data_IF_461963607578
#
_entry.id   IF_461963607578
#
_cell.length_a   1.000
_cell.length_b   1.000
_cell.length_c   1.000
_cell.angle_alpha   90.00
_cell.angle_beta   90.00
_cell.angle_gamma   90.00
#
_symmetry.space_group_name_H-M   'P 1'
#
loop_
_entity.id
_entity.type
_entity.pdbx_description
1 polymer ?
#
# COMPACT_ATOMS: atom_id res chain seq x y z
N UNK A 1 8.16 -5.26 18.51
CA UNK A 1 7.85 -4.27 17.75
C UNK A 1 8.08 -4.09 16.59
N UNK A 2 9.07 -3.04 16.57
CA UNK A 2 9.67 -2.16 15.46
C UNK A 2 11.01 -2.93 14.96
N UNK A 3 11.47 -3.60 15.34
CA UNK A 3 13.32 -3.98 15.12
C UNK A 3 12.48 -6.06 14.20
N UNK A 4 11.32 -6.44 14.90
CA UNK A 4 10.69 -7.91 14.10
C UNK A 4 9.89 -7.20 12.95
N UNK A 5 9.44 -6.07 12.50
CA UNK A 5 8.87 -6.03 11.48
C UNK A 5 9.47 -5.24 10.58
N UNK A 6 10.90 -4.79 10.83
CA UNK A 6 12.13 -3.86 9.98
C UNK A 6 12.29 -5.67 9.24
N UNK A 7 12.83 -6.48 10.10
CA UNK A 7 13.54 -8.04 9.60
C UNK A 7 12.64 -8.63 8.82
N UNK A 8 11.03 -9.06 9.19
CA UNK A 8 10.18 -9.62 7.85
C UNK A 8 10.75 -8.79 7.09
N UNK A 9 10.45 -7.32 7.24
CA UNK A 9 9.86 -6.63 5.62
C UNK A 9 11.30 -7.04 4.66
N UNK A 10 12.79 -7.15 5.74
CA UNK A 10 13.58 -7.30 4.83
C UNK A 10 13.57 -8.67 4.60
N UNK A 11 13.30 -9.70 5.10
CA UNK A 11 12.95 -11.33 4.89
C UNK A 11 12.18 -11.40 3.61
N UNK A 12 11.05 -10.75 3.18
CA UNK A 12 10.04 -10.80 2.42
C UNK A 12 10.51 -10.19 1.08
N UNK A 13 11.51 -9.03 1.11
CA UNK A 13 12.21 -8.39 -0.13
C UNK A 13 13.41 -9.61 -0.49
N UNK A 14 14.12 -10.35 0.26
CA UNK A 14 14.55 -11.53 -0.35
C UNK A 14 13.95 -12.51 -0.90
N UNK A 15 12.78 -13.11 -0.38
CA UNK A 15 11.84 -13.91 -1.16
C UNK A 15 11.40 -13.22 -2.61
N UNK A 16 10.91 -12.63 -2.42
CA UNK A 16 10.57 -11.61 -3.40
C UNK A 16 11.44 -11.39 -4.79
N UNK A 17 13.24 -11.30 -4.46
CA UNK A 17 14.43 -11.34 -5.29
C UNK A 17 14.63 -12.63 -5.60
N UNK A 18 14.08 -13.91 -5.16
CA UNK A 18 14.17 -14.97 -5.01
C UNK A 18 15.91 -15.33 -4.47
N UNK A 19 16.38 -14.47 -3.34
CA UNK A 19 17.58 -14.62 -2.62
C UNK A 19 17.10 -15.00 -1.37
N UNK A 20 15.99 -15.57 -0.86
CA UNK A 20 15.66 -16.69 0.02
C UNK A 20 16.60 -17.57 0.87
N UNK A 21 17.75 -18.03 -0.34
CA UNK A 21 18.40 -18.74 0.50
C UNK A 21 19.52 -17.96 1.57
N UNK A 22 19.56 -16.87 1.48
CA UNK A 22 19.99 -16.10 2.48
C UNK A 22 19.28 -16.10 3.77
N UNK A 23 18.27 -16.03 3.91
CA UNK A 23 17.26 -15.85 4.82
C UNK A 23 17.21 -17.40 5.38
N UNK A 24 17.36 -18.62 4.86
CA UNK A 24 17.73 -19.96 5.14
C UNK A 24 18.66 -20.16 5.87
N UNK A 25 19.80 -19.74 5.34
CA UNK A 25 21.39 -19.68 5.91
C UNK A 25 20.80 -19.16 7.36
N UNK A 26 20.31 -18.02 7.25
CA UNK A 26 20.13 -17.27 8.90
C UNK A 26 19.79 -18.15 9.39
N UNK A 27 19.08 -18.33 9.55
CA UNK A 27 17.77 -19.60 10.20
C UNK A 27 18.23 -20.90 10.45
N UNK A 28 19.59 -21.12 10.15
CA UNK A 28 20.23 -22.45 10.08
C UNK A 28 19.63 -23.86 9.70
N UNK A 29 18.59 -23.83 9.29
CA UNK A 29 17.53 -24.89 8.95
C UNK A 29 18.41 -25.99 8.12
N UNK A 30 18.25 -27.23 8.59
CA UNK A 30 19.18 -27.88 7.49
C UNK A 30 18.43 -28.54 6.98
N UNK A 31 17.18 -28.58 6.90
CA UNK A 31 15.88 -29.24 6.13
C UNK A 31 15.51 -28.56 5.06
N UNK A 32 15.80 -27.10 5.19
CA UNK A 32 14.88 -26.42 4.29
C UNK A 32 15.25 -26.13 3.07
N UNK A 33 14.55 -26.67 2.11
CA UNK A 33 14.57 -26.60 0.70
C UNK A 33 14.60 -25.18 0.39
N UNK A 34 15.73 -25.10 -0.89
CA UNK A 34 16.32 -23.25 -1.48
C UNK A 34 15.68 -23.76 -2.61
N UNK A 35 13.89 -23.31 -2.86
CA UNK A 35 13.62 -23.63 -4.09
C UNK A 35 14.21 -22.87 -5.14
N UNK A 36 13.99 -23.00 -6.10
CA UNK A 36 14.46 -22.24 -7.53
C UNK A 36 13.78 -21.64 -8.62
N UNK A 37 12.60 -22.06 -8.63
CA UNK A 37 11.59 -21.62 -9.45
C UNK A 37 10.97 -20.05 -9.04
N UNK A 38 10.92 -19.39 -9.79
CA UNK A 38 10.31 -17.91 -10.04
C UNK A 38 8.48 -17.82 -9.87
N UNK A 39 8.42 -19.15 -8.94
CA UNK A 39 7.00 -18.99 -8.75
C UNK A 39 5.76 -17.81 -8.05
N UNK A 40 6.62 -17.75 -7.14
CA UNK A 40 6.53 -16.89 -6.53
C UNK A 40 6.41 -15.72 -6.74
N UNK A 41 7.12 -15.29 -7.30
CA UNK A 41 7.38 -13.93 -8.27
C UNK A 41 6.06 -13.78 -9.43
N UNK A 42 6.09 -14.70 -10.08
CA UNK A 42 4.82 -15.00 -10.84
C UNK A 42 3.61 -14.74 -10.14
N UNK A 43 3.11 -15.22 -9.27
CA UNK A 43 1.95 -15.26 -8.53
C UNK A 43 1.89 -13.70 -8.15
N UNK A 44 2.78 -13.36 -7.67
CA UNK A 44 2.87 -11.93 -6.77
C UNK A 44 2.12 -11.08 -7.86
N UNK A 45 2.81 -11.17 -9.19
CA UNK A 45 2.98 -10.13 -10.64
C UNK A 45 1.27 -10.34 -11.03
N UNK A 46 0.95 -11.40 -11.11
CA UNK A 46 -0.44 -11.78 -11.70
C UNK A 46 -1.33 -11.43 -10.89
N UNK A 47 -1.12 -11.05 -9.61
CA UNK A 47 -2.11 -10.29 -8.78
C UNK A 47 -1.72 -9.22 -8.65
N UNK A 48 -1.27 -8.88 -8.85
CA UNK A 48 -0.61 -7.32 -9.22
C UNK A 48 -1.28 -6.83 -10.42
N UNK A 49 -1.38 -7.67 -11.66
CA UNK A 49 -2.04 -6.86 -12.70
C UNK A 49 -3.71 -6.94 -12.34
N UNK A 50 -4.23 -8.30 -11.70
CA UNK A 50 -5.79 -8.43 -11.45
C UNK A 50 -5.95 -7.32 -10.62
N UNK A 51 -5.10 -6.84 -10.13
CA UNK A 51 -5.01 -5.28 -8.68
C UNK A 51 -5.42 -4.30 -9.90
N UNK A 52 -4.61 -4.00 -10.64
CA UNK A 52 -4.68 -2.91 -11.70
C UNK A 52 -5.68 -2.62 -12.72
N UNK A 53 -6.08 -3.87 -13.27
CA UNK A 53 -7.07 -4.37 -14.05
C UNK A 53 -8.53 -4.02 -13.50
N UNK A 54 -8.28 -3.65 -12.29
CA UNK A 54 -9.99 -4.01 -11.15
C UNK A 54 -9.52 -2.50 -10.26
N UNK A 55 -8.67 -1.39 -11.10
CA UNK A 55 -9.01 -0.40 -10.10
C UNK A 55 -10.34 0.50 -9.36
N UNK A 56 -10.07 0.41 -8.53
CA UNK A 56 -11.47 1.54 -7.52
C UNK A 56 -11.18 2.58 -8.26
N UNK A 57 -12.69 2.86 -7.64
CA UNK A 57 -13.32 4.08 -8.49
C UNK A 57 -13.98 4.67 -6.91
N UNK A 58 -13.94 5.99 -6.50
CA UNK A 58 -14.85 6.29 -5.41
C UNK A 58 -16.07 6.33 -5.64
N UNK A 59 -17.18 5.85 -4.86
CA UNK A 59 -18.68 5.68 -4.88
C UNK A 59 -19.04 6.13 -3.81
N UNK A 60 -19.28 8.14 -3.36
CA UNK A 60 -19.89 8.55 -2.92
C UNK A 60 -21.40 8.42 -2.68
N UNK A 61 -22.26 7.64 -1.24
CA UNK A 61 -23.51 7.33 -1.25
C UNK A 61 -23.65 8.17 0.03
N UNK A 62 -25.41 9.06 -0.27
CA UNK A 62 -26.19 10.33 0.28
C UNK A 62 -26.23 9.54 1.63
N UNK A 63 -26.30 9.78 2.79
CA UNK A 63 -26.61 8.67 3.99
C UNK A 63 -28.18 9.30 4.16
N UNK A 64 -28.39 10.37 4.28
CA UNK A 64 -30.06 10.36 3.90
C UNK A 64 -30.21 11.51 2.72
N UNK A 65 -31.20 11.64 2.54
CA UNK A 65 -32.30 12.32 1.59
C UNK A 65 -31.63 13.84 1.07
N UNK A 66 -31.20 14.15 2.32
CA UNK A 66 -30.80 15.64 2.22
C UNK A 66 -29.32 15.65 1.50
N UNK A 67 -28.66 14.84 1.77
CA UNK A 67 -27.52 14.80 1.24
C UNK A 67 -26.96 13.88 -0.46
N UNK A 68 -27.88 14.33 -1.11
CA UNK A 68 -28.20 13.57 -2.35
C UNK A 68 -27.05 14.65 -3.43
N UNK A 69 -27.67 16.15 -3.28
CA UNK A 69 -26.88 17.25 -3.80
C UNK A 69 -25.08 17.15 -3.16
N UNK A 70 -24.36 16.94 -2.11
CA UNK A 70 -23.37 16.74 -1.92
C UNK A 70 -22.79 15.53 -2.09
N UNK A 71 -23.35 14.28 -2.06
CA UNK A 71 -22.55 12.97 -2.57
C UNK A 71 -22.32 13.18 -4.29
N UNK A 72 -22.96 13.82 -4.98
CA UNK A 72 -23.01 14.06 -6.04
C UNK A 72 -21.98 14.95 -6.79
N UNK A 73 -21.92 16.40 -5.34
CA UNK A 73 -20.63 17.00 -5.61
C UNK A 73 -19.36 16.73 -5.80
N UNK A 74 -19.50 15.59 -4.24
CA UNK A 74 -18.32 14.79 -3.92
C UNK A 74 -17.75 14.03 -5.15
N UNK A 75 -18.74 12.86 -5.92
CA UNK A 75 -18.83 12.20 -6.17
C UNK A 75 -18.02 12.80 -7.54
N UNK A 76 -17.93 14.14 -8.06
CA UNK A 76 -17.38 14.95 -9.48
C UNK A 76 -15.90 15.58 -8.81
N UNK A 77 -15.37 15.48 -7.35
CA UNK A 77 -14.65 16.01 -7.08
C UNK A 77 -13.85 15.00 -7.37
N UNK A 78 -14.16 14.35 -6.44
CA UNK A 78 -13.28 12.84 -5.88
C UNK A 78 -12.01 12.48 -7.41
N UNK A 79 -12.55 12.24 -8.15
CA UNK A 79 -12.24 11.74 -9.65
C UNK A 79 -10.83 12.63 -9.81
N UNK A 80 -11.32 13.78 -9.75
CA UNK A 80 -10.26 14.63 -9.92
C UNK A 80 -8.90 15.10 -9.25
N UNK A 81 -9.28 14.91 -7.84
CA UNK A 81 -8.51 14.69 -6.75
C UNK A 81 -7.45 13.67 -7.07
N UNK A 82 -8.18 12.47 -7.04
CA UNK A 82 -7.23 10.77 -7.38
C UNK A 82 -6.28 11.19 -8.90
N UNK A 83 -7.05 11.88 -9.90
CA UNK A 83 -6.39 11.94 -11.04
C UNK A 83 -4.76 12.79 -11.31
N UNK A 84 -5.03 14.26 -10.21
CA UNK A 84 -4.59 15.07 -10.08
C UNK A 84 -3.29 14.86 -9.04
N UNK A 85 -3.13 13.79 -8.09
CA UNK A 85 -2.53 12.79 -7.19
C UNK A 85 -1.42 11.57 -7.92
N UNK A 86 -1.91 11.56 -9.16
CA UNK A 86 -1.29 10.32 -10.10
C UNK A 86 -1.43 9.02 -9.38
N UNK A 87 -2.62 9.05 -8.74
CA UNK A 87 -3.12 8.09 -7.59
C UNK A 87 -2.84 6.68 -7.77
N UNK A 88 -2.50 6.41 -9.21
CA UNK A 88 -2.92 5.04 -10.03
C UNK A 88 -1.26 4.48 -9.75
N UNK A 89 -0.53 5.35 -9.51
CA UNK A 89 0.89 5.46 -9.59
C UNK A 89 1.37 4.55 -7.98
N UNK A 90 0.86 5.71 -6.96
CA UNK A 90 0.42 5.62 -5.53
C UNK A 90 -0.23 4.10 -5.41
N UNK A 91 -1.00 3.81 -5.99
CA UNK A 91 -1.78 2.26 -5.87
C UNK A 91 -1.33 1.14 -6.45
N UNK A 92 -0.66 1.80 -7.40
CA UNK A 92 0.18 0.30 -7.85
C UNK A 92 1.33 -0.24 -7.10
N UNK A 93 2.30 0.94 -6.57
CA UNK A 93 3.22 1.04 -5.79
C UNK A 93 2.68 0.21 -4.39
N UNK A 94 1.78 0.50 -3.63
CA UNK A 94 1.09 -0.11 -2.74
C UNK A 94 0.83 -1.11 -2.64
N UNK A 95 0.17 -1.87 -4.36
CA UNK A 95 -0.38 -3.00 -4.18
C UNK A 95 0.83 -4.29 -4.02
N UNK A 96 1.94 -3.50 -4.56
CA UNK A 96 3.40 -4.53 -4.57
C UNK A 96 3.96 -4.53 -3.63
N UNK A 97 3.73 -3.83 -2.01
CA UNK A 97 3.94 -3.78 -0.75
C UNK A 97 2.83 -4.20 -0.36
N UNK A 98 1.48 -4.48 -0.26
CA UNK A 98 0.47 -5.25 0.23
C UNK A 98 1.16 -6.58 -0.25
N UNK A 99 1.27 -7.25 -1.54
CA UNK A 99 1.59 -8.63 -1.65
C UNK A 99 2.60 -9.05 -1.30
N UNK A 100 3.76 -8.30 -1.03
CA UNK A 100 5.12 -8.91 -0.77
C UNK A 100 4.98 -9.17 0.99
N UNK A 101 4.42 -8.01 1.56
CA UNK A 101 4.54 -7.55 2.94
C UNK A 101 3.03 -7.53 3.76
N UNK A 102 2.16 -7.97 3.07
CA UNK A 102 0.96 -8.04 3.52
C UNK A 102 0.20 -7.04 3.85
N UNK A 103 0.49 -5.95 3.97
CA UNK A 103 0.38 -4.27 3.94
C UNK A 103 0.88 -3.17 2.68
N UNK A 104 -0.10 -2.16 2.57
CA UNK A 104 0.37 -0.72 2.05
C UNK A 104 0.04 0.24 2.97
N UNK A 105 0.72 1.20 2.55
CA UNK A 105 -0.23 2.54 3.55
C UNK A 105 -0.19 3.86 2.74
N UNK A 106 -0.90 4.41 3.12
CA UNK A 106 -1.42 6.03 2.23
C UNK A 106 -1.48 6.85 3.47
N UNK A 107 -0.74 7.88 2.37
CA UNK A 107 -0.86 9.00 3.52
C UNK A 107 -1.45 10.01 2.64
N UNK A 108 -2.42 10.49 3.07
CA UNK A 108 -3.23 11.71 2.77
C UNK A 108 -2.56 13.57 2.99
N UNK A 109 -1.96 14.07 2.57
CA UNK A 109 -1.51 15.37 2.87
C UNK A 109 -1.97 16.43 2.61
N UNK A 110 -2.31 17.69 3.12
CA UNK A 110 -2.28 18.98 2.40
C UNK A 110 -0.95 19.67 1.79
N UNK A 111 -1.03 19.97 0.53
CA UNK A 111 0.64 20.36 0.09
C UNK A 111 0.55 21.65 -0.39
N UNK A 112 1.03 22.43 0.37
CA UNK A 112 0.43 24.30 0.14
C UNK A 112 1.23 24.82 -1.45
N UNK A 113 2.04 23.74 -1.75
CA UNK A 113 2.98 24.14 -2.59
C UNK A 113 2.55 23.73 -4.56
N UNK A 114 1.40 22.98 -4.36
CA UNK A 114 0.53 22.76 -5.27
C UNK A 114 -0.58 23.68 -5.77
N UNK A 115 -0.92 23.76 -7.21
CA UNK A 115 -1.62 24.78 -7.77
C UNK A 115 -0.93 26.33 -7.72
N UNK A 116 0.26 26.57 -7.51
CA UNK A 116 0.63 27.72 -7.79
C UNK A 116 1.10 28.26 -6.41
N UNK A 117 0.74 27.63 -5.53
CA UNK A 117 0.72 27.90 -3.92
C UNK A 117 -0.39 28.21 -3.71
N UNK A 118 -1.67 27.36 -4.68
CA UNK A 118 -3.24 27.55 -3.90
C UNK A 118 -3.26 26.61 -2.73
N UNK A 119 -2.09 24.96 -2.78
CA UNK A 119 -2.25 24.51 -2.03
C UNK A 119 -3.47 23.30 -3.06
N UNK A 120 -3.12 21.82 -2.46
CA UNK A 120 -4.43 20.81 -2.80
C UNK A 120 -3.75 19.89 -1.69
N UNK A 121 -4.61 18.83 -1.67
CA UNK A 121 -5.04 17.22 -1.68
C UNK A 121 -3.68 16.02 -2.13
N UNK A 122 -2.80 15.98 -1.54
CA UNK A 122 -1.87 14.93 -1.94
C UNK A 122 -2.11 13.41 -1.50
N UNK A 123 -1.67 12.66 -2.00
CA UNK A 123 -2.20 11.02 -1.81
C UNK A 123 -0.81 10.11 -2.06
N UNK A 124 0.16 10.26 -1.00
CA UNK A 124 1.17 9.68 -1.13
C UNK A 124 1.52 8.17 -0.64
N UNK A 125 2.80 7.27 -0.76
CA UNK A 125 3.04 6.10 -0.42
C UNK A 125 3.63 6.23 0.69
N UNK A 126 3.28 5.86 1.96
CA UNK A 126 4.37 6.04 2.90
C UNK A 126 5.04 4.23 3.15
N UNK A 127 6.00 4.22 3.22
CA UNK A 127 7.08 3.11 3.99
C UNK A 127 6.71 2.25 5.03
N UNK A 128 6.64 1.35 5.33
CA UNK A 128 6.18 0.66 6.03
C UNK A 128 7.82 0.94 7.01
N UNK A 129 9.05 1.27 6.86
CA UNK A 129 10.12 1.12 7.52
C UNK A 129 9.85 2.44 8.32
N UNK A 130 9.12 3.44 7.95
CA UNK A 130 9.00 4.87 8.57
C UNK A 130 7.61 5.09 9.23
N UNK A 131 6.99 4.15 9.62
CA UNK A 131 5.88 4.20 10.26
C UNK A 131 5.52 3.24 11.14
N UNK A 132 5.51 3.42 12.60
CA UNK A 132 5.31 2.74 13.57
C UNK A 132 4.28 2.75 14.66
N UNK A 133 3.66 1.87 14.88
CA UNK A 133 2.30 2.11 16.42
C UNK A 133 2.28 1.38 17.32
N UNK A 134 2.08 1.76 18.32
CA UNK A 134 2.21 1.11 20.10
C UNK A 134 1.54 -1.02 20.00
N UNK A 135 2.31 -1.49 20.20
CA UNK A 135 2.19 -3.15 19.58
C UNK A 135 1.15 -3.46 20.50
N UNK A 136 0.03 -4.33 19.80
CA UNK A 136 -1.50 -4.82 20.84
C UNK A 136 -2.23 -3.63 20.50
N UNK A 137 -2.53 -2.49 20.23
CA UNK A 137 -3.55 -1.78 19.72
C UNK A 137 -4.41 -2.03 18.41
N UNK A 138 -5.78 -2.49 18.69
CA UNK A 138 -5.96 -3.21 17.32
C UNK A 138 -6.10 -1.65 16.13
N UNK A 139 -6.95 -0.50 17.01
CA UNK A 139 -7.17 1.29 16.45
C UNK A 139 -5.81 1.81 16.47
N UNK A 140 -5.38 2.16 15.07
CA UNK A 140 -4.51 3.12 14.97
C UNK A 140 -4.89 4.32 15.17
N UNK A 141 -5.71 4.71 15.68
CA UNK A 141 -6.35 6.52 16.16
C UNK A 141 -5.65 6.56 17.82
N UNK A 142 -5.76 5.20 18.05
CA UNK A 142 -5.45 4.91 20.22
C UNK A 142 -3.73 4.46 20.29
N UNK A 143 -3.44 4.35 19.18
CA UNK A 143 -1.92 4.42 19.13
C UNK A 143 -1.01 5.48 19.34
#
# INVERSE_FOLDING_TARGET
GKANLEERIVEDELWYQLRHQEVVRRKRDPDALTPTSAWLFNSIASKHADAMDNYPEANVLPRERGDERDAKLLGSILPVVVEHCDFEVTYSANWWEKLKHGTGVYGVFWDPGMENGLGDVNITRIDLLNIFWEPGIADIQKS
#
